data_IF_039635935680
#
_entry.id   IF_039635935680
#
_cell.length_a   1.000
_cell.length_b   1.000
_cell.length_c   1.000
_cell.angle_alpha   90.00
_cell.angle_beta   90.00
_cell.angle_gamma   90.00
#
_symmetry.space_group_name_H-M   'P 1'
#
loop_
_entity.id
_entity.type
_entity.pdbx_description
1 polymer ?
#
# COMPACT_ATOMS: atom_id res chain seq x y z
N UNK A 1 -11.61 -58.35 -6.56
CA UNK A 1 -11.05 -56.95 -6.42
C UNK A 1 -11.64 -55.78 -7.20
N UNK A 2 -12.83 -55.17 -7.01
CA UNK A 2 -12.81 -53.86 -7.76
C UNK A 2 -12.70 -52.80 -6.38
N UNK A 3 -11.74 -51.57 -6.68
CA UNK A 3 -11.95 -50.61 -5.67
C UNK A 3 -11.86 -49.29 -7.07
N UNK A 4 -11.06 -50.03 -8.21
CA UNK A 4 -10.37 -48.45 -9.09
C UNK A 4 -11.39 -47.27 -9.15
N UNK A 5 -12.81 -47.57 -9.45
CA UNK A 5 -13.38 -46.67 -10.17
C UNK A 5 -14.06 -45.66 -9.19
N UNK A 6 -13.86 -46.02 -7.89
CA UNK A 6 -14.50 -45.19 -6.65
C UNK A 6 -13.40 -44.02 -6.51
N UNK A 7 -12.13 -44.69 -6.39
CA UNK A 7 -11.02 -43.50 -6.41
C UNK A 7 -10.72 -42.16 -7.81
N UNK A 8 -11.26 -42.65 -9.01
CA UNK A 8 -11.35 -41.89 -10.40
C UNK A 8 -12.31 -41.00 -9.98
N UNK A 9 -13.62 -41.41 -9.60
CA UNK A 9 -14.74 -40.81 -9.14
C UNK A 9 -14.68 -39.30 -8.07
N UNK A 10 -13.55 -40.13 -6.88
CA UNK A 10 -12.82 -38.92 -6.08
C UNK A 10 -11.83 -38.08 -6.62
N UNK A 11 -11.23 -38.38 -7.21
CA UNK A 11 -10.37 -37.42 -7.89
C UNK A 11 -11.11 -36.61 -8.84
N UNK A 12 -12.01 -36.76 -9.54
CA UNK A 12 -13.09 -36.05 -10.51
C UNK A 12 -13.45 -34.94 -9.38
N UNK A 13 -14.27 -35.29 -8.49
CA UNK A 13 -15.03 -34.82 -7.49
C UNK A 13 -13.50 -33.42 -6.76
N UNK A 14 -12.30 -34.27 -6.33
CA UNK A 14 -11.54 -32.93 -5.98
C UNK A 14 -11.42 -31.91 -6.62
N UNK A 15 -10.95 -32.22 -7.85
CA UNK A 15 -10.85 -31.49 -9.12
C UNK A 15 -11.46 -30.24 -9.40
N UNK A 16 -13.15 -31.13 -8.97
CA UNK A 16 -14.44 -30.03 -9.36
C UNK A 16 -14.16 -28.65 -7.95
N UNK A 17 -13.95 -29.51 -6.84
CA UNK A 17 -13.98 -28.81 -5.68
C UNK A 17 -13.02 -27.87 -5.84
N UNK A 18 -11.70 -28.32 -6.01
CA UNK A 18 -10.68 -26.84 -6.34
C UNK A 18 -11.13 -26.04 -7.38
N UNK A 19 -11.71 -26.19 -8.67
CA UNK A 19 -11.91 -24.82 -9.59
C UNK A 19 -12.87 -24.17 -9.49
N UNK A 20 -13.99 -24.99 -8.21
CA UNK A 20 -14.81 -23.81 -7.47
C UNK A 20 -14.17 -22.93 -6.70
N UNK A 21 -13.25 -23.13 -5.60
CA UNK A 21 -12.30 -22.69 -4.85
C UNK A 21 -11.43 -21.84 -5.93
N UNK A 22 -11.24 -21.97 -6.88
CA UNK A 22 -10.10 -20.84 -7.80
C UNK A 22 -11.02 -19.91 -8.19
N UNK A 23 -12.03 -20.04 -8.66
CA UNK A 23 -13.36 -19.31 -9.13
C UNK A 23 -13.60 -18.47 -8.13
N UNK A 24 -13.75 -18.90 -6.64
CA UNK A 24 -14.69 -18.18 -5.57
C UNK A 24 -12.95 -16.82 -5.29
N UNK A 25 -11.88 -17.66 -5.36
CA UNK A 25 -10.73 -16.59 -4.73
C UNK A 25 -10.63 -15.94 -6.12
N UNK A 26 -10.63 -16.01 -7.16
CA UNK A 26 -11.12 -14.99 -8.85
C UNK A 26 -11.75 -13.35 -8.66
N UNK A 27 -12.98 -14.41 -8.12
CA UNK A 27 -14.18 -13.35 -7.64
C UNK A 27 -13.87 -12.59 -6.60
N UNK A 28 -13.19 -12.88 -5.67
CA UNK A 28 -12.99 -12.23 -4.64
C UNK A 28 -11.32 -11.38 -4.91
N UNK A 29 -10.66 -11.48 -5.42
CA UNK A 29 -9.43 -10.96 -5.91
C UNK A 29 -9.96 -9.68 -7.03
N UNK A 30 -11.58 -9.64 -7.70
CA UNK A 30 -11.59 -8.93 -8.54
C UNK A 30 -12.65 -8.14 -7.58
N UNK A 31 -13.28 -8.28 -6.46
CA UNK A 31 -13.89 -7.38 -5.65
C UNK A 31 -12.74 -6.64 -4.95
N UNK A 32 -11.45 -6.94 -4.44
CA UNK A 32 -10.47 -6.59 -3.99
C UNK A 32 -9.99 -5.90 -4.63
N UNK A 33 -9.83 -6.08 -6.02
CA UNK A 33 -9.00 -5.05 -6.78
C UNK A 33 -9.60 -3.64 -7.09
N UNK A 34 -10.95 -4.40 -7.55
CA UNK A 34 -12.08 -2.97 -7.62
C UNK A 34 -12.23 -1.89 -6.58
N UNK A 35 -12.27 -2.68 -5.01
CA UNK A 35 -11.98 -2.09 -4.10
C UNK A 35 -11.25 -1.30 -3.73
N UNK A 36 -10.10 -2.16 -4.05
CA UNK A 36 -8.60 -0.98 -3.93
C UNK A 36 -8.80 0.42 -5.02
N UNK A 37 -9.14 0.46 -6.76
CA UNK A 37 -9.20 1.19 -6.89
C UNK A 37 -10.31 2.32 -6.76
N UNK A 38 -11.21 1.74 -6.07
CA UNK A 38 -12.33 2.61 -5.47
C UNK A 38 -11.58 3.34 -4.14
N UNK A 39 -11.02 2.62 -2.96
CA UNK A 39 -10.26 3.71 -2.54
C UNK A 39 -9.09 4.57 -3.02
N UNK A 40 -8.72 3.84 -3.50
CA UNK A 40 -7.45 5.11 -4.21
C UNK A 40 -8.02 6.06 -4.87
N UNK A 41 -9.04 5.76 -5.85
CA UNK A 41 -9.54 6.64 -6.32
C UNK A 41 -10.75 7.76 -4.99
N UNK A 42 -10.57 7.36 -4.57
CA UNK A 42 -11.59 7.81 -3.03
C UNK A 42 -11.27 8.13 -1.82
N UNK A 43 -9.90 8.77 -1.93
CA UNK A 43 -9.19 8.67 -1.06
C UNK A 43 -9.75 10.24 -0.62
N UNK A 44 -9.47 10.99 0.83
CA UNK A 44 -10.46 12.48 0.49
C UNK A 44 -9.26 13.36 -0.28
N UNK A 45 -9.57 13.80 -0.86
CA UNK A 45 -8.90 14.87 -1.61
C UNK A 45 -9.33 16.30 -1.31
N UNK A 46 -9.28 16.16 0.76
CA UNK A 46 -9.40 17.23 1.37
C UNK A 46 -7.84 17.92 1.59
N UNK A 47 -6.80 17.61 0.96
CA UNK A 47 -5.29 18.44 1.43
C UNK A 47 -4.90 18.72 -0.12
N UNK A 48 -5.42 18.51 -1.05
CA UNK A 48 -4.66 18.24 -2.23
C UNK A 48 -4.97 19.88 -3.43
N UNK A 49 -5.13 21.09 -2.52
CA UNK A 49 -5.47 22.00 -2.92
C UNK A 49 -4.70 22.77 -3.57
N UNK A 50 -3.07 22.38 -3.60
CA UNK A 50 -1.92 23.12 -4.27
C UNK A 50 -1.42 22.46 -5.01
N UNK A 51 -1.64 21.50 -5.72
CA UNK A 51 -0.79 20.96 -6.85
C UNK A 51 -0.48 21.32 -8.06
N UNK A 52 -1.65 22.27 -8.68
CA UNK A 52 -1.30 22.97 -9.75
C UNK A 52 -0.62 24.66 -9.70
N UNK A 53 0.48 24.11 -9.39
CA UNK A 53 1.74 25.14 -10.20
C UNK A 53 3.16 24.58 -9.27
N UNK A 54 3.88 23.70 -9.57
CA UNK A 54 5.09 23.53 -9.13
C UNK A 54 6.23 22.69 -9.95
N UNK A 55 6.18 23.12 -11.26
CA UNK A 55 6.53 22.85 -12.42
C UNK A 55 8.56 23.29 -12.48
N UNK A 56 8.41 24.75 -11.38
CA UNK A 56 9.58 25.77 -11.81
C UNK A 56 9.63 26.52 -10.93
N UNK A 57 8.83 26.41 -9.81
CA UNK A 57 9.27 27.29 -8.47
C UNK A 57 10.11 26.64 -7.33
N UNK A 58 11.49 27.28 -7.43
CA UNK A 58 12.57 26.75 -6.48
C UNK A 58 11.81 26.54 -5.38
N UNK A 59 12.20 25.55 -4.41
CA UNK A 59 11.91 25.58 -2.85
C UNK A 59 11.88 26.96 -2.01
N UNK A 60 10.79 27.29 -1.55
CA UNK A 60 11.47 29.20 -0.41
C UNK A 60 11.82 28.81 0.48
N UNK A 61 13.31 29.53 0.43
CA UNK A 61 14.11 29.36 1.77
C UNK A 61 13.09 29.18 3.11
N UNK A 62 12.13 29.46 3.24
CA UNK A 62 11.26 29.25 4.38
C UNK A 62 10.89 27.42 4.41
N UNK A 63 10.65 27.26 3.62
CA UNK A 63 10.19 25.82 3.42
C UNK A 63 11.37 25.07 3.52
N UNK A 64 12.52 25.30 3.25
CA UNK A 64 14.04 24.47 3.35
C UNK A 64 14.47 24.96 4.70
N UNK A 65 14.36 25.78 5.77
CA UNK A 65 15.03 26.19 7.12
C UNK A 65 13.68 25.40 7.43
N UNK A 66 12.25 25.35 7.78
CA UNK A 66 11.21 23.83 8.16
C UNK A 66 11.61 23.13 8.11
N UNK A 67 11.69 22.48 6.53
CA UNK A 67 12.46 20.92 6.41
C UNK A 67 13.67 20.80 7.51
N UNK A 68 14.53 21.15 7.07
CA UNK A 68 16.09 21.47 7.76
C UNK A 68 16.15 21.56 9.25
N UNK A 69 15.37 22.29 10.30
CA UNK A 69 14.68 22.06 11.72
C UNK A 69 14.08 20.67 11.93
N UNK A 70 12.93 20.40 11.13
CA UNK A 70 12.23 19.28 11.18
C UNK A 70 13.39 17.55 11.07
N UNK A 71 13.85 17.71 10.40
CA UNK A 71 15.11 16.86 10.22
C UNK A 71 16.18 16.60 10.98
N UNK A 72 16.32 17.69 11.66
CA UNK A 72 17.30 17.92 12.83
C UNK A 72 16.83 17.48 14.45
N UNK A 73 15.72 17.85 14.22
CA UNK A 73 14.53 17.38 15.52
C UNK A 73 14.66 15.76 14.99
N UNK A 74 14.52 15.67 14.16
CA UNK A 74 14.18 13.95 14.11
C UNK A 74 15.65 13.39 14.15
N UNK A 75 16.73 13.45 13.61
CA UNK A 75 17.96 13.01 13.41
C UNK A 75 18.92 13.50 14.61
N UNK A 76 18.67 14.58 15.43
CA UNK A 76 19.53 14.42 16.29
C UNK A 76 20.48 16.06 15.73
N UNK A 77 21.24 16.61 16.54
CA UNK A 77 22.29 17.38 15.81
C UNK A 77 23.18 17.13 15.08
N UNK A 78 23.20 17.86 14.19
CA UNK A 78 24.28 18.00 12.75
C UNK A 78 23.40 16.98 11.63
N UNK A 79 22.36 17.12 11.81
CA UNK A 79 22.10 15.93 10.05
C UNK A 79 22.67 16.97 8.91
N UNK A 80 23.06 16.36 7.95
CA UNK A 80 23.60 16.80 6.30
C UNK A 80 22.16 16.52 5.75
N UNK A 81 22.15 17.82 4.87
CA UNK A 81 20.81 17.62 4.33
C UNK A 81 21.74 17.54 2.90
N UNK A 82 21.84 16.57 2.20
CA UNK A 82 22.63 16.65 0.42
C UNK A 82 21.75 16.83 -0.50
N UNK A 83 20.43 16.04 -0.29
CA UNK A 83 19.01 16.55 -1.45
C UNK A 83 18.53 16.93 -1.32
N UNK A 84 17.64 17.35 -1.22
CA UNK A 84 15.64 17.71 -1.24
C UNK A 84 15.79 17.83 -2.87
N UNK A 85 14.45 17.07 -2.89
CA UNK A 85 14.08 16.49 -4.68
C UNK A 85 12.10 16.47 -3.94
N UNK A 86 11.43 16.77 -4.99
CA UNK A 86 9.90 16.59 -5.23
C UNK A 86 9.51 15.66 -6.04
N UNK A 87 9.34 13.94 -5.52
CA UNK A 87 8.95 13.11 -6.26
C UNK A 87 7.66 13.12 -6.52
N UNK A 88 7.40 13.17 -7.71
CA UNK A 88 6.05 13.43 -8.42
C UNK A 88 5.18 11.74 -8.07
N UNK A 89 5.56 10.67 -7.30
CA UNK A 89 5.12 9.69 -6.80
C UNK A 89 4.86 9.91 -5.64
N UNK A 90 3.61 8.77 -5.23
CA UNK A 90 3.05 8.91 -3.96
C UNK A 90 3.67 7.77 -3.14
N UNK A 91 4.66 6.71 -3.69
CA UNK A 91 5.26 5.54 -3.24
C UNK A 91 6.09 5.96 -2.43
N UNK A 92 6.50 6.68 -1.89
CA UNK A 92 7.25 7.22 -0.36
C UNK A 92 6.63 8.00 0.69
N UNK A 93 5.42 8.55 0.70
CA UNK A 93 4.44 8.46 1.18
C UNK A 93 3.17 7.66 1.75
N UNK A 94 3.23 6.47 0.87
CA UNK A 94 2.86 5.30 0.79
C UNK A 94 3.64 4.26 2.15
N UNK A 95 5.22 4.11 1.41
CA UNK A 95 5.50 3.01 2.48
C UNK A 95 5.69 3.73 3.96
N UNK A 96 6.05 5.28 3.99
CA UNK A 96 5.80 5.73 5.29
C UNK A 96 4.98 5.45 6.29
N UNK A 97 3.30 5.80 5.31
CA UNK A 97 2.27 4.66 6.00
C UNK A 97 2.27 3.28 6.77
N UNK A 98 3.07 2.83 5.25
CA UNK A 98 2.64 1.56 5.87
C UNK A 98 3.39 0.79 6.98
N UNK A 99 4.79 1.52 7.27
CA UNK A 99 5.53 1.11 8.47
C UNK A 99 4.93 1.82 9.43
N UNK A 100 4.14 2.92 9.57
CA UNK A 100 3.25 2.96 11.27
C UNK A 100 2.44 2.12 11.54
N UNK A 101 1.42 2.00 10.24
CA UNK A 101 0.35 0.90 10.39
C UNK A 101 0.50 -0.13 10.91
N UNK A 102 1.64 -1.06 10.13
CA UNK A 102 2.19 -2.35 10.39
C UNK A 102 2.44 -2.40 12.04
N UNK A 103 3.06 -1.63 12.57
CA UNK A 103 3.63 -1.55 14.41
C UNK A 103 2.53 -1.71 14.89
N UNK A 104 1.08 -0.90 14.50
CA UNK A 104 -0.30 -1.09 15.61
C UNK A 104 -0.36 -2.28 14.95
N UNK A 105 -0.76 -2.99 13.77
CA UNK A 105 -1.14 -4.23 13.44
C UNK A 105 -0.65 -5.41 14.21
N UNK A 106 0.52 -5.47 14.25
CA UNK A 106 1.30 -6.22 15.33
C UNK A 106 1.24 -6.54 16.72
N UNK A 107 0.67 -5.59 17.35
CA UNK A 107 0.41 -4.72 18.70
C UNK A 107 -1.04 -5.77 18.87
N UNK A 108 -2.12 -5.06 17.90
CA UNK A 108 -3.69 -5.74 17.97
C UNK A 108 -3.67 -7.05 18.37
N UNK A 109 -2.53 -8.20 17.12
CA UNK A 109 -2.59 -9.41 17.00
C UNK A 109 -1.98 -9.98 17.79
N UNK A 110 -1.54 -9.23 19.24
CA UNK A 110 -0.58 -10.18 20.29
C UNK A 110 -1.32 -10.26 21.39
N UNK A 111 -2.69 -9.28 21.65
CA UNK A 111 -3.71 -9.34 22.59
C UNK A 111 -4.93 -10.08 22.32
#
# INVERSE_FOLDING_TARGET
MKPETNGLADVLKALASIQSELVKLGERVAALESSAHAKTANAPAAVMTTTKAYADESLSDELVLILGAAVAAFLGKKAHIRRIQVLGSTAWAQQGRVTIQASHALNTARS
#
